data_IF_068815026710
#
_entry.id   IF_068815026710
#
_cell.length_a   1.000
_cell.length_b   1.000
_cell.length_c   1.000
_cell.angle_alpha   90.00
_cell.angle_beta   90.00
_cell.angle_gamma   90.00
#
_symmetry.space_group_name_H-M   'P 1'
#
loop_
_entity.id
_entity.type
_entity.pdbx_description
1 polymer ?
#
# COMPACT_ATOMS: atom_id res chain seq x y z
N UNK A 1 11.99 -29.51 -6.24
CA UNK A 1 11.62 -28.38 -5.64
C UNK A 1 10.85 -27.59 -7.16
N UNK A 2 9.98 -27.68 -7.68
CA UNK A 2 9.25 -26.72 -8.84
C UNK A 2 9.54 -25.08 -7.92
N UNK A 3 9.12 -24.66 -9.31
CA UNK A 3 9.22 -23.21 -9.33
C UNK A 3 7.58 -22.52 -8.21
N UNK A 4 6.71 -23.08 -8.02
CA UNK A 4 5.37 -23.48 -7.08
C UNK A 4 5.61 -23.85 -5.75
N UNK A 5 6.74 -24.63 -5.80
CA UNK A 5 7.13 -24.89 -3.88
C UNK A 5 7.75 -23.97 -3.44
N UNK A 6 8.34 -23.27 -4.29
CA UNK A 6 9.13 -21.63 -3.70
C UNK A 6 8.31 -20.30 -4.19
N UNK A 7 7.66 -20.60 -4.63
CA UNK A 7 6.51 -19.38 -4.56
C UNK A 7 5.77 -19.64 -3.19
N UNK A 8 5.49 -20.82 -2.78
CA UNK A 8 4.74 -21.03 -1.25
C UNK A 8 5.98 -20.81 -0.40
N UNK A 9 6.79 -21.33 -0.20
CA UNK A 9 7.94 -20.79 0.40
C UNK A 9 8.21 -19.73 0.49
N UNK A 10 8.02 -18.33 -0.48
CA UNK A 10 8.02 -17.33 -0.19
C UNK A 10 7.08 -16.77 0.14
N UNK A 11 5.79 -17.01 0.02
CA UNK A 11 4.41 -16.42 1.05
C UNK A 11 4.47 -17.02 1.95
N UNK A 12 5.26 -18.64 2.85
CA UNK A 12 5.29 -18.37 4.61
C UNK A 12 6.57 -17.10 4.79
N UNK A 13 7.22 -17.11 4.46
CA UNK A 13 8.51 -16.23 4.34
C UNK A 13 7.89 -14.16 4.92
N UNK A 14 6.95 -14.24 3.95
CA UNK A 14 6.27 -12.84 3.78
C UNK A 14 5.82 -13.07 4.75
N UNK A 15 4.43 -14.13 4.87
CA UNK A 15 3.38 -14.17 6.46
C UNK A 15 4.24 -14.07 7.43
N UNK A 16 5.21 -14.32 7.75
CA UNK A 16 6.12 -14.63 8.86
C UNK A 16 7.35 -13.65 8.77
N UNK A 17 7.26 -12.55 8.19
CA UNK A 17 8.14 -11.42 7.82
C UNK A 17 7.94 -10.35 9.18
N UNK A 18 8.64 -8.80 9.26
CA UNK A 18 8.03 -8.48 10.28
C UNK A 18 7.53 -7.16 9.50
N UNK A 19 7.63 -6.88 8.43
CA UNK A 19 6.92 -5.76 7.91
C UNK A 19 5.36 -6.08 8.29
N UNK A 20 5.09 -7.79 7.81
CA UNK A 20 3.94 -7.82 7.46
C UNK A 20 3.02 -8.04 8.96
N UNK A 21 4.01 -8.84 10.05
CA UNK A 21 3.38 -8.60 10.94
C UNK A 21 2.87 -7.10 12.06
N UNK A 22 4.14 -5.99 11.82
CA UNK A 22 3.87 -4.66 11.94
C UNK A 22 3.01 -4.14 11.22
N UNK A 23 2.33 -4.43 10.01
CA UNK A 23 1.74 -4.23 9.26
C UNK A 23 0.15 -4.62 9.89
N UNK A 24 0.01 -5.72 9.82
CA UNK A 24 -1.23 -6.72 10.87
C UNK A 24 -1.64 -6.16 12.04
N UNK A 25 -0.37 -5.83 13.03
CA UNK A 25 -0.84 -5.48 14.53
C UNK A 25 -0.91 -3.87 14.35
N UNK A 26 -0.76 -2.65 13.17
CA UNK A 26 -1.22 -1.42 13.19
C UNK A 26 -2.74 -1.54 12.39
N UNK A 27 -2.86 -2.29 11.97
CA UNK A 27 -4.38 -2.17 10.89
C UNK A 27 -4.71 -2.94 11.86
N UNK A 28 -4.80 -3.68 12.89
CA UNK A 28 -5.57 -4.43 14.12
C UNK A 28 -6.15 -3.36 14.89
N UNK A 29 -5.18 -2.55 15.57
CA UNK A 29 -4.84 -0.99 16.17
C UNK A 29 -6.33 -0.12 15.60
N UNK A 30 -5.98 0.05 14.55
CA UNK A 30 -6.70 1.39 13.76
C UNK A 30 -8.37 1.11 13.94
N UNK A 31 -8.67 -0.47 13.66
CA UNK A 31 -10.09 -1.08 13.40
C UNK A 31 -10.31 -1.03 14.57
N UNK A 32 -9.77 -1.58 15.91
CA UNK A 32 -10.46 -1.35 17.19
C UNK A 32 -10.83 0.27 17.55
N UNK A 33 -10.67 1.03 16.93
CA UNK A 33 -11.74 2.76 16.77
C UNK A 33 -12.14 3.04 15.40
N UNK A 34 -13.55 2.73 16.08
CA UNK A 34 -14.63 3.23 15.38
C UNK A 34 -14.22 4.23 13.92
N UNK A 35 -13.88 5.60 14.46
CA UNK A 35 -13.52 6.76 14.17
C UNK A 35 -12.18 6.03 13.22
N UNK A 36 -11.27 5.96 13.65
CA UNK A 36 -10.01 5.93 13.06
C UNK A 36 -10.34 5.26 11.94
N UNK A 37 -11.25 3.79 11.59
CA UNK A 37 -11.22 2.88 10.81
C UNK A 37 -12.30 3.52 9.67
N UNK A 38 -13.67 4.07 9.88
CA UNK A 38 -14.16 5.31 9.24
C UNK A 38 -12.62 6.09 8.36
N UNK A 39 -11.99 6.67 8.92
CA UNK A 39 -11.16 7.42 8.80
C UNK A 39 -10.63 7.38 7.53
N UNK A 40 -9.55 6.00 7.84
CA UNK A 40 -8.65 5.20 7.11
C UNK A 40 -9.61 4.71 5.71
N UNK A 41 -10.60 3.85 5.76
CA UNK A 41 -11.72 3.21 5.09
C UNK A 41 -12.06 4.58 3.93
N UNK A 42 -12.20 5.64 4.33
CA UNK A 42 -12.84 6.97 3.18
C UNK A 42 -11.37 7.49 2.45
N UNK A 43 -10.02 7.44 3.16
CA UNK A 43 -8.79 7.73 2.69
C UNK A 43 -8.50 6.67 1.23
N UNK A 44 -8.90 5.35 2.01
CA UNK A 44 -8.23 4.37 0.89
C UNK A 44 -9.31 4.35 0.00
N UNK A 45 -10.53 4.55 -0.05
CA UNK A 45 -11.53 4.79 -1.06
C UNK A 45 -11.29 6.24 -1.86
N UNK A 46 -10.96 6.92 -1.51
CA UNK A 46 -10.28 8.65 -2.36
C UNK A 46 -9.12 8.14 -3.18
N UNK A 47 -8.57 7.74 -2.00
CA UNK A 47 -6.95 7.42 -3.43
C UNK A 47 -7.02 6.39 -3.92
N UNK A 48 -7.84 5.35 -4.04
CA UNK A 48 -8.56 4.70 -5.56
C UNK A 48 -8.72 5.37 -6.26
N UNK A 49 -9.67 6.24 -6.58
CA UNK A 49 -10.28 6.82 -7.33
C UNK A 49 -9.37 7.81 -7.91
N UNK A 50 -8.75 8.57 -7.14
CA UNK A 50 -7.65 9.36 -7.60
C UNK A 50 -6.60 8.74 -8.58
N UNK A 51 -5.93 7.39 -8.00
CA UNK A 51 -5.40 6.52 -8.96
C UNK A 51 -5.87 6.32 -10.15
N UNK A 52 -6.85 5.77 -9.94
CA UNK A 52 -8.18 5.40 -11.72
C UNK A 52 -8.09 6.41 -12.38
N UNK A 53 -8.49 7.85 -11.69
CA UNK A 53 -8.50 9.21 -13.07
C UNK A 53 -6.92 8.64 -13.73
N UNK A 54 -6.18 9.10 -12.81
CA UNK A 54 -4.71 8.98 -13.41
C UNK A 54 -4.42 7.79 -14.54
N UNK A 55 -4.88 6.78 -14.20
CA UNK A 55 -4.65 5.49 -15.19
C UNK A 55 -5.40 5.59 -16.30
N UNK A 56 -6.80 6.21 -16.44
CA UNK A 56 -7.62 6.64 -17.37
C UNK A 56 -7.21 7.65 -18.09
N UNK A 57 -5.83 8.09 -17.51
CA UNK A 57 -5.61 9.59 -18.51
C UNK A 57 -6.40 10.82 -17.99
N UNK A 58 -7.41 10.38 -17.02
CA UNK A 58 -7.95 11.48 -16.64
C UNK A 58 -7.53 12.56 -15.26
N UNK A 59 -7.15 13.64 -15.79
CA UNK A 59 -6.70 14.20 -13.97
C UNK A 59 -8.22 14.40 -13.02
N UNK A 60 -7.60 14.10 -11.87
CA UNK A 60 -8.65 14.32 -10.64
C UNK A 60 -8.83 15.71 -10.76
N UNK A 61 -10.01 16.12 -10.26
CA UNK A 61 -10.58 17.22 -10.56
C UNK A 61 -9.93 17.88 -8.97
N UNK A 62 -9.68 19.67 -8.74
CA UNK A 62 -8.92 20.21 -7.80
C UNK A 62 -10.09 19.95 -6.73
N UNK A 63 -11.24 19.96 -6.34
CA UNK A 63 -11.56 19.72 -5.26
C UNK A 63 -11.52 18.31 -4.75
N UNK A 64 -11.34 17.37 -5.33
CA UNK A 64 -11.15 16.11 -4.90
C UNK A 64 -9.58 16.12 -4.69
N UNK A 65 -8.55 16.80 -4.74
CA UNK A 65 -7.40 16.40 -4.77
C UNK A 65 -7.40 17.71 -3.07
N UNK A 66 -8.33 18.62 -3.23
CA UNK A 66 -7.71 19.61 -1.94
C UNK A 66 -8.67 18.39 -1.02
N UNK A 67 -10.27 17.87 -1.11
CA UNK A 67 -10.74 16.82 0.11
C UNK A 67 -9.60 16.16 0.51
N UNK A 68 -8.54 15.51 -0.68
CA UNK A 68 -7.68 14.09 -0.01
C UNK A 68 -6.93 14.83 0.28
N UNK A 69 -6.07 15.79 0.31
CA UNK A 69 -5.34 16.59 1.16
C UNK A 69 -5.74 16.66 2.38
N UNK A 70 -6.53 17.63 2.43
CA UNK A 70 -7.43 17.97 3.81
C UNK A 70 -7.73 16.17 4.76
N UNK A 71 -8.19 15.59 4.13
CA UNK A 71 -8.29 14.30 4.85
C UNK A 71 -6.65 13.58 5.32
N UNK A 72 -5.59 13.60 4.35
CA UNK A 72 -4.45 13.35 4.69
C UNK A 72 -3.69 13.95 6.07
N UNK A 73 -4.46 15.59 5.76
CA UNK A 73 -3.80 16.07 7.00
C UNK A 73 -4.36 15.47 8.56
N UNK A 74 -5.71 15.27 8.26
CA UNK A 74 -6.13 14.82 9.59
C UNK A 74 -6.02 13.37 9.88
N UNK A 75 -5.93 12.83 9.08
CA UNK A 75 -4.86 11.08 9.43
C UNK A 75 -3.51 11.23 9.71
N UNK A 76 -2.98 12.56 9.84
CA UNK A 76 -1.69 12.69 10.90
C UNK A 76 -1.85 12.70 12.29
N UNK A 77 -3.08 13.24 12.74
CA UNK A 77 -3.05 13.88 14.22
C UNK A 77 -3.53 12.23 14.78
N UNK A 78 -4.03 11.33 14.02
CA UNK A 78 -4.20 9.63 14.66
C UNK A 78 -2.43 8.79 14.46
N UNK A 79 -1.84 8.76 15.53
CA UNK A 79 -0.97 8.03 15.83
C UNK A 79 -1.05 6.23 15.20
N UNK A 80 -2.17 6.14 15.49
CA UNK A 80 -2.44 4.78 14.85
C UNK A 80 -2.72 4.63 13.48
N UNK A 81 -3.53 5.42 12.68
CA UNK A 81 -3.55 5.31 11.41
C UNK A 81 -2.15 5.56 10.76
N UNK A 82 -1.20 6.96 11.25
CA UNK A 82 -0.07 6.92 10.63
C UNK A 82 0.94 5.78 10.83
N UNK A 83 0.88 4.98 12.09
CA UNK A 83 1.74 3.62 11.96
C UNK A 83 1.54 3.15 11.18
N UNK A 84 0.25 3.02 10.42
CA UNK A 84 -0.84 1.91 9.74
C UNK A 84 -0.11 2.18 8.46
N UNK A 85 -0.11 3.77 7.98
CA UNK A 85 0.25 3.85 6.89
C UNK A 85 1.71 3.28 6.52
N UNK A 86 2.90 3.79 7.55
CA UNK A 86 4.21 3.56 7.87
C UNK A 86 3.98 2.32 7.22
N UNK A 87 3.68 1.46 8.07
CA UNK A 87 3.74 0.17 8.08
C UNK A 87 3.43 -0.41 7.06
N UNK A 88 2.26 -0.06 6.34
CA UNK A 88 1.99 -0.31 4.71
C UNK A 88 3.15 -0.27 3.71
N UNK A 89 3.62 1.16 4.03
CA UNK A 89 4.49 1.55 2.76
C UNK A 89 5.91 1.05 3.08
N UNK A 90 6.27 0.41 4.17
CA UNK A 90 7.03 -0.74 4.46
C UNK A 90 7.06 -1.91 3.94
N UNK A 91 5.59 -2.99 4.13
CA UNK A 91 5.41 -3.93 3.64
C UNK A 91 5.45 -3.80 1.88
N UNK A 92 5.18 -2.35 1.32
CA UNK A 92 4.54 -2.43 -0.24
C UNK A 92 6.11 -2.22 -1.02
N UNK A 93 7.17 -1.34 -0.03
CA UNK A 93 8.40 -1.17 -0.35
C UNK A 93 9.28 -3.03 -0.36
N UNK A 94 8.86 -4.07 0.27
CA UNK A 94 9.51 -4.79 0.50
C UNK A 94 9.07 -6.13 -0.95
N UNK A 95 7.44 -5.73 -1.08
CA UNK A 95 6.72 -6.06 -2.17
C UNK A 95 7.70 -5.89 -3.15
N UNK A 96 7.24 -5.04 -3.49
CA UNK A 96 8.19 -3.93 -5.09
C UNK A 96 9.72 -4.60 -4.94
N UNK A 97 10.17 -4.64 -3.70
CA UNK A 97 11.52 -5.27 -4.78
C UNK A 97 11.86 -6.73 -4.46
N UNK A 98 10.90 -7.44 -4.39
CA UNK A 98 10.37 -9.04 -4.37
C UNK A 98 9.86 -9.13 -6.00
N UNK A 99 9.02 -8.01 -6.35
CA UNK A 99 8.11 -8.03 -8.04
C UNK A 99 9.77 -7.99 -9.07
N UNK A 100 10.81 -6.88 -8.70
CA UNK A 100 11.63 -6.64 -9.33
C UNK A 100 12.39 -7.97 -9.29
N UNK A 101 12.77 -8.64 -8.38
CA UNK A 101 13.75 -9.43 -8.05
C UNK A 101 12.91 -11.18 -9.23
N UNK A 102 11.98 -10.91 -9.35
CA UNK A 102 10.95 -11.93 -10.16
C UNK A 102 10.69 -11.66 -11.06
N UNK A 103 10.98 -10.66 -11.84
CA UNK A 103 10.60 -9.65 -12.97
C UNK A 103 12.01 -10.18 -13.65
N UNK A 104 13.27 -9.81 -13.28
CA UNK A 104 14.51 -9.60 -14.00
C UNK A 104 14.71 -11.23 -14.17
N UNK A 105 14.34 -12.14 -13.04
CA UNK A 105 14.42 -13.51 -13.74
C UNK A 105 13.81 -14.18 -14.65
N UNK A 106 13.16 -13.95 -15.33
CA UNK A 106 12.68 -13.84 -16.62
C UNK A 106 12.32 -13.34 -17.17
N UNK A 107 13.29 -12.06 -17.70
CA UNK A 107 13.73 -10.83 -18.58
C UNK A 107 12.45 -10.69 -19.00
N UNK A 108 11.69 -10.14 -18.27
CA UNK A 108 10.05 -9.29 -17.95
C UNK A 108 10.56 -7.68 -17.43
N UNK A 109 10.63 -6.75 -18.41
CA UNK A 109 10.70 -5.40 -18.27
C UNK A 109 9.30 -4.80 -17.37
N UNK A 110 9.70 -4.47 -16.51
CA UNK A 110 9.39 -3.87 -15.32
C UNK A 110 9.21 -2.21 -15.13
N UNK A 111 9.31 -1.97 -15.83
CA UNK A 111 9.75 -0.28 -16.61
C UNK A 111 8.80 0.29 -16.29
N UNK A 112 7.16 -0.03 -16.34
CA UNK A 112 5.90 0.90 -16.09
C UNK A 112 5.75 0.62 -14.34
N UNK A 113 6.78 -0.44 -13.37
CA UNK A 113 6.64 0.05 -12.06
C UNK A 113 7.58 0.93 -11.48
N UNK A 114 8.55 1.27 -11.81
CA UNK A 114 9.84 2.60 -11.74
C UNK A 114 8.43 3.78 -11.81
N UNK A 115 8.25 4.15 -10.77
CA UNK A 115 7.14 5.56 -10.36
C UNK A 115 8.29 6.74 -10.87
N UNK A 116 7.72 7.09 -12.42
CA UNK A 116 7.94 8.61 -13.33
C UNK A 116 8.06 9.95 -12.19
N UNK A 117 9.73 10.42 -11.97
CA UNK A 117 9.68 11.04 -11.48
C UNK A 117 9.36 12.16 -12.11
#
# INVERSE_FOLDING_TARGET
>A
MNVYDKAHELARALSSSREYRDYKAAKERVYQNEANKKMLLDYKKRQFQIQASYLSGEKPSDDELEKFKKLTELLQYSQDINSFLQAEYRLNTLLSDIYKILGEAVDMDLDFMEEQE
#
